data_IF_584477792758
#
_entry.id   IF_584477792758
#
_cell.length_a   1.000
_cell.length_b   1.000
_cell.length_c   1.000
_cell.angle_alpha   90.00
_cell.angle_beta   90.00
_cell.angle_gamma   90.00
#
_symmetry.space_group_name_H-M   'P 1'
#
loop_
_entity.id
_entity.type
_entity.pdbx_description
1 polymer ?
#
# COMPACT_ATOMS: atom_id res chain seq x y z
N UNK A 1 -1.52 34.57 -3.48
CA UNK A 1 -0.71 33.19 -3.78
C UNK A 1 -0.54 32.44 -2.73
N UNK A 2 0.58 32.96 -1.61
CA UNK A 2 0.86 31.80 -0.59
C UNK A 2 -0.26 31.28 0.19
N UNK A 3 -1.46 32.42 0.46
CA UNK A 3 -2.04 31.72 1.00
C UNK A 3 -3.09 30.17 0.56
N UNK A 4 -3.38 29.93 -0.67
CA UNK A 4 -3.48 28.94 -0.90
C UNK A 4 -2.86 27.84 -1.64
N UNK A 5 -1.46 28.03 -1.43
CA UNK A 5 -0.35 27.10 -1.31
C UNK A 5 0.11 26.29 0.22
N UNK A 6 -0.35 27.47 1.14
CA UNK A 6 -0.71 26.86 2.71
C UNK A 6 -2.00 25.96 3.23
N UNK A 7 -2.89 26.40 2.45
CA UNK A 7 -4.40 25.69 1.99
C UNK A 7 -4.49 24.09 1.68
N UNK A 8 -3.07 24.08 0.53
CA UNK A 8 -3.16 23.07 -0.29
C UNK A 8 -2.26 21.94 0.61
N UNK A 9 -0.99 22.27 1.42
CA UNK A 9 0.15 21.37 2.21
C UNK A 9 -0.62 21.23 3.20
N UNK A 10 -1.94 22.08 4.29
CA UNK A 10 -2.01 21.93 5.35
C UNK A 10 -3.42 20.80 5.06
N UNK A 11 -3.68 20.81 3.51
CA UNK A 11 -4.75 19.82 3.15
C UNK A 11 -4.45 18.18 3.25
N UNK A 12 -2.91 18.19 2.43
CA UNK A 12 -2.25 17.01 2.29
C UNK A 12 -1.27 16.54 3.89
N UNK A 13 -1.21 17.66 4.93
CA UNK A 13 -0.98 16.77 5.99
C UNK A 13 -2.04 16.28 7.09
N UNK A 14 -3.54 17.45 6.59
CA UNK A 14 -4.37 16.47 7.30
C UNK A 14 -4.89 15.19 6.36
N UNK A 15 -4.27 14.97 5.42
CA UNK A 15 -4.30 13.25 4.85
C UNK A 15 -3.48 12.84 5.21
N UNK A 16 -2.37 12.96 5.48
CA UNK A 16 -1.35 12.46 6.07
C UNK A 16 -1.62 11.74 7.59
N UNK A 17 -1.75 12.89 8.40
CA UNK A 17 -1.72 12.58 9.57
C UNK A 17 -3.32 11.83 10.19
N UNK A 18 -4.21 11.83 9.10
CA UNK A 18 -5.33 10.95 9.29
C UNK A 18 -4.71 9.39 9.07
N UNK A 19 -4.08 9.10 8.21
CA UNK A 19 -3.96 7.97 7.88
C UNK A 19 -2.21 7.82 8.37
N UNK A 20 -1.68 8.13 8.99
CA UNK A 20 -1.16 7.78 10.04
C UNK A 20 -0.68 6.60 10.78
N UNK A 21 -2.03 6.61 11.78
CA UNK A 21 -2.22 5.85 12.78
C UNK A 21 -2.61 4.01 11.98
N UNK A 22 -2.99 4.04 10.98
CA UNK A 22 -3.56 3.29 10.40
C UNK A 22 -1.88 2.38 9.68
N UNK A 23 -1.43 3.44 9.03
CA UNK A 23 0.22 2.52 8.47
C UNK A 23 0.91 2.18 9.65
N UNK A 24 0.79 2.97 10.75
CA UNK A 24 1.21 2.46 12.12
C UNK A 24 1.30 1.07 12.35
N UNK A 25 0.02 0.73 12.79
CA UNK A 25 -0.74 -0.47 12.67
C UNK A 25 -0.36 -1.44 11.52
N UNK A 26 -0.14 -1.38 10.53
CA UNK A 26 0.11 -2.05 9.63
C UNK A 26 1.40 -2.82 9.39
N UNK A 27 2.14 -1.90 10.02
CA UNK A 27 3.62 -1.99 9.87
C UNK A 27 3.98 -3.19 11.06
N UNK A 28 2.93 -2.79 12.19
CA UNK A 28 3.36 -3.97 13.33
C UNK A 28 2.39 -5.21 13.35
N UNK A 29 1.83 -5.11 12.33
CA UNK A 29 0.54 -6.47 11.56
C UNK A 29 1.91 -6.99 10.86
N UNK A 30 2.84 -6.83 10.15
CA UNK A 30 3.47 -7.23 9.01
C UNK A 30 4.98 -7.52 9.96
N UNK A 31 5.04 -6.62 11.00
CA UNK A 31 6.14 -7.40 11.72
C UNK A 31 6.28 -8.71 12.72
N UNK A 32 4.90 -8.24 13.37
CA UNK A 32 3.76 -9.90 14.18
C UNK A 32 3.89 -11.13 13.19
N UNK A 33 3.44 -10.55 12.05
CA UNK A 33 2.94 -11.64 11.06
C UNK A 33 4.65 -12.34 10.40
N UNK A 34 5.43 -11.26 10.27
CA UNK A 34 6.81 -11.97 10.29
C UNK A 34 7.57 -12.75 11.26
N UNK A 35 7.63 -12.14 12.36
CA UNK A 35 8.23 -13.13 12.89
C UNK A 35 7.25 -14.32 13.51
N UNK A 36 5.90 -14.45 13.60
CA UNK A 36 5.15 -16.00 13.61
C UNK A 36 5.48 -16.76 11.94
N UNK A 37 5.76 -16.04 10.82
CA UNK A 37 6.50 -17.04 9.53
C UNK A 37 7.41 -17.37 9.98
N UNK A 38 9.01 -16.52 10.35
CA UNK A 38 10.03 -17.10 10.39
C UNK A 38 10.12 -17.98 11.17
N UNK A 39 9.54 -18.40 12.61
CA UNK A 39 9.32 -19.09 13.60
C UNK A 39 8.84 -21.10 12.80
N UNK A 40 7.84 -20.69 11.89
CA UNK A 40 7.03 -21.78 11.22
C UNK A 40 8.06 -22.18 10.22
N UNK A 41 8.76 -21.41 9.73
CA UNK A 41 9.44 -21.40 8.32
C UNK A 41 10.89 -22.19 9.02
N UNK A 42 11.43 -21.90 10.32
CA UNK A 42 12.71 -22.51 10.54
C UNK A 42 12.21 -23.90 10.91
N UNK A 43 11.09 -24.26 11.42
CA UNK A 43 10.66 -25.42 11.87
C UNK A 43 10.21 -26.61 10.56
N UNK A 44 9.58 -25.83 9.32
CA UNK A 44 9.48 -26.49 8.25
C UNK A 44 10.76 -26.77 7.09
N UNK A 45 11.56 -25.92 7.36
CA UNK A 45 13.08 -25.76 6.78
C UNK A 45 14.12 -27.57 7.27
N UNK A 46 13.37 -27.84 8.69
CA UNK A 46 14.05 -29.30 9.26
C UNK A 46 13.49 -30.44 8.61
N UNK A 47 12.27 -30.06 8.34
CA UNK A 47 11.80 -31.25 7.10
C UNK A 47 12.32 -31.50 5.69
N UNK A 48 12.95 -30.21 5.96
CA UNK A 48 13.65 -30.42 4.10
C UNK A 48 15.02 -30.70 4.64
N UNK A 49 15.59 -31.06 5.62
CA UNK A 49 17.06 -31.74 6.00
C UNK A 49 16.96 -33.08 6.14
N UNK A 50 18.44 -33.83 5.47
CA UNK A 50 18.44 -35.43 5.99
C UNK A 50 17.95 -35.03 7.52
N UNK A 51 17.52 -35.89 8.46
CA UNK A 51 18.24 -36.43 9.43
C UNK A 51 19.14 -37.15 10.00
N UNK A 52 20.19 -36.40 11.04
CA UNK A 52 21.38 -36.89 11.24
C UNK A 52 21.50 -38.18 10.94
N UNK A 53 20.83 -38.48 12.09
CA UNK A 53 20.52 -39.76 11.95
C UNK A 53 19.94 -41.36 11.01
N UNK A 54 19.54 -40.60 9.78
CA UNK A 54 19.16 -40.95 8.38
C UNK A 54 20.45 -41.33 7.47
N UNK A 55 20.99 -39.70 7.75
CA UNK A 55 22.53 -40.00 7.49
C UNK A 55 23.45 -40.97 7.59
N UNK A 56 23.65 -41.04 9.10
CA UNK A 56 24.21 -42.01 9.99
C UNK A 56 24.03 -43.76 9.34
N UNK A 57 22.83 -44.09 9.13
CA UNK A 57 22.33 -45.13 9.19
C UNK A 57 22.48 -45.55 7.45
N UNK A 58 22.68 -44.39 6.47
CA UNK A 58 22.83 -44.54 5.01
C UNK A 58 24.05 -44.63 5.14
N UNK A 59 25.08 -44.27 5.88
CA UNK A 59 26.53 -44.40 5.86
C UNK A 59 27.05 -46.11 6.33
N UNK A 60 26.48 -46.68 7.20
CA UNK A 60 26.41 -47.79 8.13
C UNK A 60 25.61 -49.02 6.62
N UNK A 61 24.33 -48.75 6.09
CA UNK A 61 23.98 -48.94 5.14
C UNK A 61 25.19 -49.45 3.31
N UNK A 62 26.00 -48.46 3.23
CA UNK A 62 26.39 -48.38 2.37
C UNK A 62 25.54 -47.98 0.94
N UNK A 63 24.44 -47.48 1.45
CA UNK A 63 23.45 -47.14 0.30
C UNK A 63 23.37 -45.48 -0.02
N UNK A 64 23.87 -45.56 -1.63
CA UNK A 64 24.33 -43.71 -2.21
C UNK A 64 23.21 -43.24 -2.49
N UNK A 65 21.69 -43.59 -2.13
CA UNK A 65 20.65 -42.73 -2.60
C UNK A 65 20.71 -41.38 -1.94
N UNK A 66 20.55 -40.14 -2.77
CA UNK A 66 20.80 -39.11 -2.84
C UNK A 66 18.81 -38.79 -1.47
N UNK A 67 19.21 -38.10 -0.25
CA UNK A 67 17.88 -37.83 0.18
C UNK A 67 17.06 -36.68 -1.20
N UNK A 68 15.79 -37.28 -0.87
CA UNK A 68 14.74 -36.40 -1.70
C UNK A 68 13.65 -35.94 -0.50
N UNK A 69 13.52 -35.01 -0.07
CA UNK A 69 12.23 -34.29 0.63
C UNK A 69 11.31 -34.21 -0.35
N UNK A 70 9.97 -34.87 0.70
CA UNK A 70 8.66 -34.80 0.20
C UNK A 70 8.56 -33.43 -0.91
N UNK A 71 7.71 -33.67 -2.24
CA UNK A 71 7.33 -32.85 -2.99
C UNK A 71 6.00 -31.86 -1.95
N UNK A 72 5.69 -31.93 -1.14
CA UNK A 72 4.35 -31.36 -0.12
C UNK A 72 4.96 -30.50 0.68
N UNK A 73 6.40 -30.98 1.05
CA UNK A 73 7.46 -29.93 2.18
C UNK A 73 8.01 -29.13 1.45
N UNK A 74 8.25 -29.32 0.14
CA UNK A 74 8.84 -28.35 -0.68
C UNK A 74 8.13 -26.98 -1.22
N UNK A 75 6.79 -27.62 -1.38
CA UNK A 75 5.92 -26.58 -1.52
C UNK A 75 5.28 -25.68 -0.69
N UNK A 76 4.68 -25.94 1.22
CA UNK A 76 4.55 -25.61 2.09
C UNK A 76 5.82 -24.55 2.11
N UNK A 77 6.83 -25.02 2.44
CA UNK A 77 8.37 -24.25 2.46
C UNK A 77 8.06 -23.12 1.51
N UNK A 78 8.13 -23.04 -0.04
CA UNK A 78 7.63 -21.91 -0.95
C UNK A 78 6.21 -20.89 -0.27
N UNK A 79 5.58 -21.53 -0.62
CA UNK A 79 4.12 -21.15 0.04
C UNK A 79 4.91 -19.59 1.16
N UNK A 80 5.38 -20.48 2.26
CA UNK A 80 5.31 -19.65 3.69
C UNK A 80 6.55 -18.49 2.97
N UNK A 81 8.03 -19.04 2.41
CA UNK A 81 8.65 -17.82 2.01
C UNK A 81 8.24 -16.61 1.01
N UNK A 82 6.86 -17.10 0.01
CA UNK A 82 6.12 -16.24 -0.75
C UNK A 82 5.32 -15.03 0.54
N UNK A 83 4.53 -15.83 0.97
CA UNK A 83 3.98 -15.11 2.10
C UNK A 83 4.67 -13.91 2.93
N UNK A 84 6.10 -14.44 3.75
CA UNK A 84 6.95 -13.66 4.46
C UNK A 84 7.62 -12.22 3.42
N UNK A 85 7.52 -12.73 1.94
CA UNK A 85 8.29 -11.86 0.75
C UNK A 85 7.26 -11.34 0.78
N UNK A 86 5.86 -11.23 0.79
CA UNK A 86 4.79 -10.39 0.30
C UNK A 86 4.43 -9.44 1.55
N UNK A 87 5.00 -9.97 2.97
CA UNK A 87 4.79 -9.16 4.30
C UNK A 87 5.42 -7.74 4.35
N UNK A 88 6.65 -8.40 3.95
CA UNK A 88 7.66 -7.60 3.56
C UNK A 88 7.60 -6.42 2.54
N UNK A 89 7.36 -7.38 1.52
CA UNK A 89 6.59 -5.77 0.93
C UNK A 89 5.90 -5.03 0.94
N UNK A 90 4.48 -5.57 1.97
CA UNK A 90 3.55 -4.07 2.45
C UNK A 90 4.48 -3.45 3.40
N UNK A 91 5.34 -3.81 4.12
CA UNK A 91 6.10 -3.22 5.10
C UNK A 91 6.59 -1.83 4.01
N UNK A 92 7.78 -2.36 3.13
CA UNK A 92 7.97 -1.79 2.35
C UNK A 92 7.02 -0.07 1.46
N UNK A 93 5.92 -0.72 1.09
CA UNK A 93 5.00 0.36 0.74
C UNK A 93 4.45 1.19 1.74
N UNK A 94 4.23 1.11 3.09
CA UNK A 94 3.92 1.57 3.95
C UNK A 94 5.25 2.56 4.40
N UNK A 95 6.37 2.21 4.49
CA UNK A 95 7.60 3.23 4.46
C UNK A 95 7.75 4.47 3.66
N UNK A 96 7.36 3.22 2.16
CA UNK A 96 6.82 4.67 1.28
C UNK A 96 6.35 5.77 1.49
N UNK A 97 5.10 5.04 1.78
CA UNK A 97 3.48 6.17 2.20
C UNK A 97 4.43 7.08 3.32
N UNK A 98 5.01 6.71 4.35
CA UNK A 98 5.25 7.55 4.98
C UNK A 98 6.52 8.53 4.96
N UNK A 99 7.21 8.54 3.70
CA UNK A 99 8.55 8.72 3.68
C UNK A 99 7.81 9.81 2.44
N UNK A 100 6.84 9.74 1.73
CA UNK A 100 6.36 10.58 0.62
C UNK A 100 5.20 11.73 1.72
N UNK A 101 5.07 10.91 3.10
CA UNK A 101 3.86 11.99 3.79
C UNK A 101 5.06 13.18 4.47
N UNK A 102 6.39 12.42 4.96
CA UNK A 102 7.15 13.12 5.65
C UNK A 102 7.70 14.32 5.04
N UNK A 103 7.84 14.05 3.54
CA UNK A 103 8.18 15.38 2.61
C UNK A 103 7.55 16.44 2.48
N UNK A 104 5.83 16.45 3.26
CA UNK A 104 4.97 17.35 3.12
C UNK A 104 5.13 17.96 4.49
N UNK A 105 5.32 17.48 5.52
CA UNK A 105 5.38 17.61 7.46
C UNK A 105 6.37 18.77 7.06
N UNK A 106 7.50 18.80 6.32
CA UNK A 106 8.69 18.82 6.61
C UNK A 106 8.80 20.58 5.99
N UNK A 107 7.95 20.59 4.76
CA UNK A 107 7.63 21.68 3.93
C UNK A 107 6.76 22.61 4.52
N UNK A 108 6.28 22.39 5.90
CA UNK A 108 5.90 23.56 6.75
C UNK A 108 6.76 24.67 7.47
N UNK A 109 8.05 23.95 7.76
CA UNK A 109 8.92 24.79 8.27
C UNK A 109 9.83 25.84 7.25
N UNK A 110 9.30 24.78 6.09
CA UNK A 110 9.48 26.35 5.16
C UNK A 110 8.88 27.29 4.41
N UNK A 111 7.50 26.85 5.31
CA UNK A 111 6.62 28.00 5.23
C UNK A 111 6.77 28.93 6.52
N UNK A 112 7.25 28.56 7.49
CA UNK A 112 7.81 29.26 8.50
C UNK A 112 8.84 30.45 8.35
N UNK A 113 9.60 29.90 7.37
CA UNK A 113 10.97 30.63 6.86
C UNK A 113 10.14 32.09 5.90
N UNK A 114 9.00 31.85 4.84
CA UNK A 114 8.79 32.54 3.97
C UNK A 114 7.48 33.40 4.81
N UNK A 115 7.11 33.39 6.08
CA UNK A 115 6.38 34.35 6.61
C UNK A 115 6.45 35.55 6.46
N UNK A 116 5.84 36.39 5.71
CA UNK A 116 6.02 37.96 5.19
C UNK A 116 5.87 38.67 6.57
N UNK A 117 7.35 39.07 7.04
CA UNK A 117 7.52 40.17 7.83
C UNK A 117 6.47 41.70 7.29
N UNK A 118 5.80 41.58 8.16
CA UNK A 118 4.90 42.78 7.57
C UNK A 118 5.39 44.10 7.19
N UNK A 119 5.50 43.85 5.84
CA UNK A 119 6.16 45.30 5.27
C UNK A 119 4.93 46.48 3.94
N UNK A 120 4.79 47.33 4.95
CA UNK A 120 3.76 48.42 3.97
C UNK A 120 4.08 48.80 2.62
N UNK A 121 2.64 48.61 1.69
CA UNK A 121 2.95 49.44 1.15
C UNK A 121 2.70 48.61 -0.75
N UNK A 122 1.98 48.69 -1.48
CA UNK A 122 1.43 48.93 -2.48
C UNK A 122 1.99 47.82 -3.60
N UNK A 123 0.93 46.34 -3.65
CA UNK A 123 0.68 45.57 -4.47
C UNK A 123 -0.05 46.01 -6.02
N UNK A 124 0.66 45.96 -7.27
CA UNK A 124 0.60 45.89 -8.40
C UNK A 124 0.17 44.86 -8.69
N UNK A 125 -1.21 44.49 -9.01
CA UNK A 125 -1.56 42.75 -9.19
C UNK A 125 -1.61 42.48 -10.55
N UNK A 126 -0.50 41.98 -10.95
CA UNK A 126 0.00 41.60 -12.23
C UNK A 126 -1.24 40.04 -12.36
N UNK A 127 -1.90 39.82 -13.41
CA UNK A 127 -3.44 38.75 -13.56
C UNK A 127 -2.43 37.93 -14.61
N UNK A 128 -1.46 38.03 -15.54
CA UNK A 128 -1.81 37.48 -16.83
C UNK A 128 -0.81 36.01 -16.37
N UNK A 129 0.39 35.94 -15.49
CA UNK A 129 0.74 34.33 -14.80
C UNK A 129 -0.58 33.68 -14.16
N UNK A 130 -1.64 34.07 -14.31
CA UNK A 130 -2.17 33.55 -12.89
C UNK A 130 -2.83 31.79 -12.94
N UNK A 131 -3.00 31.79 -14.12
CA UNK A 131 -3.47 30.15 -15.13
C UNK A 131 -2.96 29.53 -14.69
N UNK A 132 -1.38 29.62 -14.78
CA UNK A 132 -0.60 28.67 -15.14
C UNK A 132 0.35 27.94 -13.45
N UNK A 133 0.40 28.94 -12.46
CA UNK A 133 0.96 28.43 -11.65
C UNK A 133 -0.41 27.37 -10.32
N UNK A 134 -1.47 28.42 -10.61
CA UNK A 134 -2.98 27.27 -9.92
C UNK A 134 -3.03 26.24 -10.48
N UNK A 135 -2.99 25.72 -11.67
CA UNK A 135 -3.10 24.80 -12.65
C UNK A 135 -1.87 23.65 -11.99
N UNK A 136 -0.82 23.99 -12.23
CA UNK A 136 0.49 23.29 -11.62
C UNK A 136 0.47 22.60 -9.55
N UNK A 137 0.30 23.92 -9.00
CA UNK A 137 -0.49 23.78 -7.88
C UNK A 137 -1.60 22.49 -7.42
N UNK A 138 -2.89 22.70 -8.07
CA UNK A 138 -3.75 21.95 -8.71
C UNK A 138 -3.48 20.26 -8.75
N UNK A 139 -2.89 20.42 -9.90
CA UNK A 139 -1.86 19.01 -10.50
C UNK A 139 -1.38 18.38 -9.73
N UNK A 140 0.13 19.38 -8.84
CA UNK A 140 0.46 18.60 -7.78
C UNK A 140 -0.06 17.73 -6.43
N UNK A 141 -1.07 18.11 -5.76
CA UNK A 141 -2.04 17.97 -4.89
C UNK A 141 -2.85 16.68 -5.38
N UNK A 142 -3.47 16.64 -6.74
CA UNK A 142 -3.88 15.48 -7.24
C UNK A 142 -3.21 14.37 -7.45
N UNK A 143 -1.81 14.78 -7.93
CA UNK A 143 -0.77 13.37 -7.99
C UNK A 143 -0.32 12.58 -6.87
N UNK A 144 -0.33 13.82 -5.95
CA UNK A 144 0.43 13.76 -4.47
C UNK A 144 -0.52 12.67 -4.05
N UNK A 145 -2.12 13.01 -3.71
CA UNK A 145 -3.14 12.32 -3.25
C UNK A 145 -3.22 10.47 -3.79
N UNK A 146 -3.13 10.48 -5.57
CA UNK A 146 -3.35 9.42 -6.36
C UNK A 146 -2.01 8.56 -5.88
N UNK A 147 -0.83 9.03 -5.66
CA UNK A 147 0.49 8.08 -5.13
C UNK A 147 0.09 7.48 -4.05
N UNK A 148 -0.07 8.42 -2.88
CA UNK A 148 -0.45 8.08 -1.39
C UNK A 148 -1.76 7.09 -1.77
N UNK A 149 -2.89 7.25 -1.80
CA UNK A 149 -4.04 6.51 -1.96
C UNK A 149 -3.52 4.94 -2.84
N UNK A 150 -2.55 4.98 -3.45
CA UNK A 150 -2.18 3.57 -4.11
C UNK A 150 -1.40 3.48 -3.41
N UNK A 151 -0.44 3.64 -2.96
CA UNK A 151 0.69 2.81 -1.57
C UNK A 151 -0.28 2.21 -0.40
N UNK A 152 -1.35 2.70 0.08
CA UNK A 152 -1.52 2.14 0.90
C UNK A 152 -2.74 1.71 0.69
N UNK A 153 -2.85 1.21 -0.26
CA UNK A 153 -4.05 0.40 -1.16
C UNK A 153 -3.21 -1.00 -0.97
N UNK A 154 -2.02 -0.94 -1.98
CA UNK A 154 -1.13 -1.74 -2.20
C UNK A 154 -0.87 -2.52 -1.21
N UNK A 155 -0.39 -1.74 0.13
CA UNK A 155 -0.15 -2.47 0.87
C UNK A 155 -0.78 -3.33 2.15
N UNK A 156 -2.25 -2.85 1.91
CA UNK A 156 -3.41 -3.73 2.26
C UNK A 156 -3.64 -4.76 1.97
N UNK A 157 -3.78 -4.66 0.35
CA UNK A 157 -3.43 -5.67 -0.26
C UNK A 157 -2.65 -6.41 -0.42
N UNK A 158 -1.38 -6.75 -0.34
CA UNK A 158 -0.43 -7.84 -0.30
C UNK A 158 -0.28 -8.09 1.04
N UNK A 159 -0.72 -7.49 1.73
CA UNK A 159 -0.52 -7.66 3.42
C UNK A 159 -1.71 -9.01 3.76
N UNK A 160 -2.90 -8.73 2.97
CA UNK A 160 -4.13 -9.31 3.60
C UNK A 160 -4.03 -11.01 2.33
N UNK A 161 -2.81 -10.72 1.05
CA UNK A 161 -2.52 -11.61 0.12
C UNK A 161 -1.67 -12.70 1.07
N UNK A 162 -0.76 -12.16 1.45
CA UNK A 162 0.18 -12.80 2.07
C UNK A 162 -0.46 -14.17 3.38
N UNK A 163 -1.53 -13.21 3.74
CA UNK A 163 -2.25 -14.21 4.87
C UNK A 163 -3.12 -15.38 4.48
N UNK A 164 -3.64 -14.61 3.23
CA UNK A 164 -4.23 -15.99 2.81
C UNK A 164 -3.30 -17.42 2.07
N UNK A 165 -2.37 -16.67 1.49
CA UNK A 165 -1.06 -17.60 1.37
C UNK A 165 -0.82 -18.46 2.22
N UNK A 166 -0.65 -18.12 3.53
CA UNK A 166 -0.37 -18.21 4.73
C UNK A 166 -1.16 -19.88 5.37
N UNK A 167 -2.26 -19.72 5.12
CA UNK A 167 -3.41 -20.84 5.85
C UNK A 167 -3.33 -22.06 5.32
N UNK A 168 -3.35 -22.24 3.70
CA UNK A 168 -3.25 -23.55 3.60
C UNK A 168 -1.93 -24.56 3.66
N UNK A 169 -1.15 -24.05 4.24
CA UNK A 169 0.21 -24.50 4.50
C UNK A 169 0.40 -24.54 6.27
N UNK A 170 -0.34 -24.16 7.08
CA UNK A 170 -0.90 -23.93 8.24
C UNK A 170 -1.37 -25.17 8.82
N UNK A 171 -2.46 -25.35 7.94
CA UNK A 171 -3.41 -26.65 7.68
C UNK A 171 -2.97 -27.94 7.10
N UNK A 172 -1.96 -27.94 6.40
CA UNK A 172 -1.30 -29.13 5.88
C UNK A 172 -0.30 -29.47 7.29
N UNK A 173 0.56 -28.83 7.93
CA UNK A 173 1.46 -28.65 9.10
C UNK A 173 0.70 -29.29 10.05
N UNK A 174 -0.26 -28.60 10.38
CA UNK A 174 -1.39 -29.07 11.56
C UNK A 174 -1.81 -30.71 11.45
N UNK A 175 -2.22 -31.00 10.24
CA UNK A 175 -2.90 -32.62 9.87
C UNK A 175 -1.64 -33.60 10.32
N UNK A 176 -0.17 -33.29 9.93
CA UNK A 176 0.47 -34.31 10.15
C UNK A 176 1.32 -33.93 11.95
N UNK A 177 0.90 -33.03 12.31
CA UNK A 177 1.23 -32.89 13.72
C UNK A 177 1.00 -33.85 15.12
N UNK A 178 -0.47 -33.95 14.95
CA UNK A 178 -0.70 -34.98 16.17
C UNK A 178 -2.92 -34.64 16.07
N UNK A 179 -3.21 -36.02 16.10
CA UNK A 179 -4.91 -35.92 15.54
C UNK A 179 -5.83 -34.89 16.42
N UNK A 180 -5.32 -34.95 18.06
CA UNK A 180 -6.01 -34.28 18.73
C UNK A 180 -6.91 -33.06 19.13
N UNK A 181 -5.56 -31.68 18.63
CA UNK A 181 -5.60 -30.53 18.70
C UNK A 181 -5.85 -29.95 17.26
N UNK A 182 -5.50 -31.13 16.01
CA UNK A 182 -5.53 -30.88 14.63
C UNK A 182 -6.67 -29.77 13.97
N UNK A 183 -8.00 -30.72 14.15
CA UNK A 183 -9.42 -30.65 13.69
C UNK A 183 -9.81 -29.11 13.93
N UNK A 184 -9.41 -28.80 15.01
CA UNK A 184 -9.71 -27.31 15.52
C UNK A 184 -9.13 -26.10 15.44
N UNK A 185 -8.01 -26.68 15.68
CA UNK A 185 -7.17 -25.77 14.82
C UNK A 185 -7.24 -25.14 13.32
N UNK A 186 -7.32 -26.85 12.57
CA UNK A 186 -7.40 -26.12 11.08
C UNK A 186 -8.70 -26.03 10.75
N UNK A 187 -9.59 -26.09 11.74
CA UNK A 187 -11.05 -25.23 11.17
C UNK A 187 -10.74 -23.88 11.20
N UNK A 188 -10.43 -23.42 12.53
CA UNK A 188 -10.31 -21.98 13.08
C UNK A 188 -9.07 -21.42 11.54
N UNK A 189 -8.07 -22.12 10.78
CA UNK A 189 -7.12 -21.89 10.00
C UNK A 189 -8.55 -21.41 8.72
N UNK A 190 -9.12 -22.27 8.52
CA UNK A 190 -9.69 -22.77 7.31
C UNK A 190 -10.70 -21.54 7.19
N UNK A 191 -11.33 -20.82 8.25
CA UNK A 191 -12.60 -19.77 8.80
C UNK A 191 -11.97 -18.92 8.05
N UNK A 192 -11.12 -18.53 8.68
CA UNK A 192 -10.00 -17.54 8.82
C UNK A 192 -9.42 -17.04 7.15
N UNK A 193 -8.81 -18.21 6.98
CA UNK A 193 -8.78 -18.20 5.39
C UNK A 193 -9.51 -18.06 4.21
N UNK A 194 -10.72 -18.03 4.60
CA UNK A 194 -11.77 -18.17 3.89
C UNK A 194 -12.21 -16.54 4.13
N UNK A 195 -12.42 -15.99 5.57
CA UNK A 195 -12.30 -14.50 5.84
C UNK A 195 -11.41 -13.26 4.93
N UNK A 196 -10.51 -14.03 4.79
CA UNK A 196 -9.02 -13.11 4.11
C UNK A 196 -9.13 -13.19 2.96
N UNK A 197 -9.30 -14.64 1.85
CA UNK A 197 -9.86 -14.55 0.83
C UNK A 197 -10.82 -13.79 0.54
N UNK A 198 -12.07 -13.70 0.96
CA UNK A 198 -12.80 -12.05 0.71
C UNK A 198 -12.96 -11.18 0.90
N UNK A 199 -11.74 -10.75 1.97
CA UNK A 199 -11.60 -9.50 2.12
C UNK A 199 -10.46 -9.21 1.28
N UNK A 200 -9.92 -9.67 0.47
CA UNK A 200 -8.42 -9.58 -1.08
C UNK A 200 -9.84 -9.54 -1.95
N UNK A 201 -10.56 -10.03 -2.41
CA UNK A 201 -11.48 -10.41 -3.58
C UNK A 201 -12.07 -9.02 -3.32
N UNK A 202 -12.42 -8.46 -2.02
CA UNK A 202 -13.32 -7.35 -1.90
C UNK A 202 -12.32 -6.22 -2.22
N UNK A 203 -11.42 -5.58 -1.89
CA UNK A 203 -10.14 -4.99 -2.07
C UNK A 203 -10.10 -4.83 -3.37
N UNK A 204 -9.26 -5.69 -3.97
CA UNK A 204 -9.40 -6.19 -5.61
C UNK A 204 -10.05 -5.79 -6.48
N UNK A 205 -11.86 -6.03 -6.27
CA UNK A 205 -12.68 -5.66 -7.15
C UNK A 205 -12.92 -4.12 -6.95
N UNK A 206 -13.13 -3.60 -5.42
CA UNK A 206 -13.39 -2.21 -5.01
C UNK A 206 -11.90 -1.12 -5.89
N UNK A 207 -11.00 -1.47 -5.95
CA UNK A 207 -9.63 -0.90 -6.75
C UNK A 207 -10.29 -0.77 -8.09
N UNK A 208 -10.66 -2.33 -8.84
CA UNK A 208 -10.92 -1.56 -10.31
C UNK A 208 -12.36 -0.99 -10.55
N UNK A 209 -12.94 -1.04 -9.66
CA UNK A 209 -14.26 -0.29 -9.62
C UNK A 209 -14.28 1.22 -9.82
N UNK A 210 -13.21 1.75 -8.57
CA UNK A 210 -12.86 2.99 -8.38
C UNK A 210 -12.45 3.55 -9.54
N UNK A 211 -11.59 2.81 -10.17
CA UNK A 211 -10.61 3.50 -11.26
C UNK A 211 -11.43 3.62 -12.95
N UNK A 212 -12.65 2.94 -12.53
CA UNK A 212 -13.63 2.62 -13.89
C UNK A 212 -14.37 4.30 -13.50
N UNK A 213 -15.33 4.29 -12.05
CA UNK A 213 -15.90 5.10 -11.96
C UNK A 213 -15.33 6.78 -11.97
N UNK A 214 -14.00 6.72 -11.33
CA UNK A 214 -13.33 7.97 -11.65
C UNK A 214 -12.96 8.62 -13.37
N UNK A 215 -12.95 7.59 -13.84
CA UNK A 215 -12.94 7.51 -15.59
C UNK A 215 -14.18 8.28 -16.13
N UNK A 216 -14.97 7.49 -15.94
CA UNK A 216 -16.59 8.05 -16.27
C UNK A 216 -16.89 9.32 -15.70
N UNK A 217 -16.65 10.01 -14.47
CA UNK A 217 -16.71 10.99 -14.10
C UNK A 217 -15.85 12.11 -14.57
N UNK A 218 -14.49 11.95 -15.14
CA UNK A 218 -13.43 12.68 -15.55
C UNK A 218 -14.25 13.15 -16.98
N UNK A 219 -14.44 11.63 -17.48
CA UNK A 219 -14.63 11.88 -19.28
C UNK A 219 -16.22 13.10 -19.19
N UNK A 220 -17.49 12.85 -18.24
CA UNK A 220 -18.12 13.74 -18.17
C UNK A 220 -17.90 14.84 -17.99
N UNK A 221 -17.39 15.29 -16.84
CA UNK A 221 -16.50 16.82 -16.29
C UNK A 221 -15.45 17.45 -17.06
N UNK A 222 -15.39 16.05 -18.57
CA UNK A 222 -13.99 16.45 -19.47
C UNK A 222 -14.97 17.30 -20.60
N UNK A 223 -16.56 16.84 -20.94
CA UNK A 223 -17.31 16.86 -22.10
C UNK A 223 -17.74 18.66 -21.32
N UNK A 224 -18.08 18.78 -20.26
CA UNK A 224 -18.53 20.16 -19.63
C UNK A 224 -17.58 21.00 -20.26
N UNK A 225 -16.53 20.79 -19.72
CA UNK A 225 -15.10 22.12 -20.35
C UNK A 225 -14.52 22.19 -21.22
N UNK A 226 -15.71 21.34 -22.41
CA UNK A 226 -15.06 22.05 -23.80
C UNK A 226 -16.47 22.81 -24.72
N UNK A 227 -17.51 23.04 -23.63
CA UNK A 227 -18.54 23.46 -24.22
C UNK A 227 -18.02 25.38 -24.07
N UNK A 228 -17.67 25.57 -25.69
CA UNK A 228 -17.52 27.15 -25.81
C UNK A 228 -17.20 28.16 -25.15
N UNK A 229 -16.13 28.83 -25.87
CA UNK A 229 -15.61 30.34 -25.63
C UNK A 229 -16.85 30.90 -25.46
N UNK A 230 -16.65 32.10 -24.41
CA UNK A 230 -17.66 33.88 -24.55
C UNK A 230 -16.88 33.75 -26.28
N UNK A 231 -18.08 33.65 -26.95
CA UNK A 231 -18.05 34.80 -28.17
C UNK A 231 -18.84 35.86 -27.95
N UNK A 232 -18.08 36.97 -27.06
CA UNK A 232 -18.25 38.13 -26.45
C UNK A 232 -17.64 38.78 -26.51
N UNK A 233 -16.43 39.54 -26.72
CA UNK A 233 -15.27 40.47 -26.59
C UNK A 233 -15.64 41.10 -27.73
N UNK A 234 -16.63 41.92 -28.23
CA UNK A 234 -16.80 43.27 -28.58
C UNK A 234 -16.18 44.27 -27.95
N UNK A 235 -15.24 44.58 -28.14
CA UNK A 235 -14.65 45.65 -28.38
C UNK A 235 -15.71 46.96 -27.78
N UNK A 236 -14.96 47.50 -26.48
CA UNK A 236 -14.94 48.09 -25.44
C UNK A 236 -13.99 49.11 -25.73
N UNK A 237 -14.53 50.33 -26.81
CA UNK A 237 -14.22 51.12 -27.13
C UNK A 237 -15.18 52.12 -26.59
N UNK A 238 -15.18 52.70 -25.40
CA UNK A 238 -16.41 53.15 -24.56
C UNK A 238 -16.45 53.83 -23.43
N UNK A 239 -15.77 54.91 -23.16
CA UNK A 239 -15.72 55.48 -21.97
C UNK A 239 -17.30 55.59 -22.27
N UNK A 240 -18.37 55.98 -21.03
CA UNK A 240 -19.79 56.32 -21.02
C UNK A 240 -20.36 57.71 -21.73
N UNK A 241 -20.51 57.54 -23.35
CA UNK A 241 -21.01 58.66 -23.78
C UNK A 241 -21.89 57.81 -25.06
#
# INVERSE_FOLDING_TARGET
MAQRLKDVLLKNQRLFSRESPYLDALLVYAGLFSAVLAAFLIETRKDLQEDVLDEILQELRQSDEPFEATVIAKWVNGLWFASLSLSLASALFVILAKAMGRRVLDREEIEAMFAPKATDGSAQQDCTGSGRYRFQLTEGHKAFRRKFEFLTMSATITISASLTLFYPGLVVLIYTSQRGIAWSVAAIAVAMGVVSFVCVLHDVYSASRYDTEYMHLIASRGLDRVSCPPAGCSSFTGTCR
#
